data_IF_046069334605
#
_entry.id   IF_046069334605
#
_cell.length_a   1.000
_cell.length_b   1.000
_cell.length_c   1.000
_cell.angle_alpha   90.00
_cell.angle_beta   90.00
_cell.angle_gamma   90.00
#
_symmetry.space_group_name_H-M   'P 1'
#
loop_
_entity.id
_entity.type
_entity.pdbx_description
1 polymer ?
#
# COMPACT_ATOMS: atom_id res chain seq x y z
N UNK A 1 1.08 -16.65 64.59
CA UNK A 1 1.81 -16.86 63.02
C UNK A 1 1.10 -16.31 61.85
N UNK A 2 1.69 -15.35 61.61
CA UNK A 2 1.18 -14.42 60.56
C UNK A 2 1.16 -14.92 59.01
N UNK A 3 0.04 -14.91 58.57
CA UNK A 3 -0.28 -15.21 56.87
C UNK A 3 0.31 -13.94 55.95
N UNK A 4 1.06 -14.50 54.91
CA UNK A 4 1.08 -13.23 53.90
C UNK A 4 -0.21 -13.53 52.91
N UNK A 5 -0.54 -12.66 52.78
CA UNK A 5 -1.46 -12.17 51.23
C UNK A 5 -0.71 -12.27 50.13
N UNK A 6 -1.00 -12.69 49.23
CA UNK A 6 -0.15 -12.43 47.80
C UNK A 6 -1.06 -11.40 47.12
N UNK A 7 -0.46 -10.41 46.84
CA UNK A 7 -1.25 -9.17 46.36
C UNK A 7 -1.36 -9.54 44.86
N UNK A 8 -2.50 -9.61 43.89
CA UNK A 8 -3.22 -9.41 42.75
C UNK A 8 -2.74 -7.80 42.06
N UNK A 9 -1.72 -7.44 41.75
CA UNK A 9 -0.76 -6.20 41.03
C UNK A 9 -2.16 -5.76 40.05
N UNK A 10 -2.46 -4.38 39.72
CA UNK A 10 -3.44 -3.73 39.10
C UNK A 10 -3.18 -4.61 37.39
N UNK A 11 -4.35 -4.93 36.22
CA UNK A 11 -4.02 -5.07 35.08
C UNK A 11 -4.35 -3.61 34.65
N UNK A 12 -3.19 -3.96 34.05
CA UNK A 12 -3.10 -2.78 33.31
C UNK A 12 -4.39 -1.90 32.37
N UNK A 13 -5.10 -1.49 32.44
CA UNK A 13 -6.06 -0.79 31.12
C UNK A 13 -5.26 -0.62 30.18
N UNK A 14 -6.31 -0.97 28.89
CA UNK A 14 -5.55 -0.66 27.27
C UNK A 14 -5.53 0.88 27.47
N UNK A 15 -4.10 1.09 26.95
CA UNK A 15 -3.75 2.71 26.73
C UNK A 15 -5.04 3.54 25.92
N UNK A 16 -5.96 4.26 26.42
CA UNK A 16 -7.02 5.09 25.26
C UNK A 16 -5.88 6.22 24.40
N UNK A 17 -5.96 6.26 23.41
CA UNK A 17 -5.67 7.17 22.40
C UNK A 17 -4.54 7.89 22.27
N UNK A 18 -4.51 8.85 23.28
CA UNK A 18 -3.75 10.24 24.11
C UNK A 18 -2.56 9.52 23.92
N UNK A 19 -2.61 8.25 25.16
CA UNK A 19 -1.38 7.96 25.52
C UNK A 19 -0.54 7.00 24.53
N UNK A 20 -0.89 6.18 24.30
CA UNK A 20 -0.15 5.39 22.75
C UNK A 20 0.24 6.74 21.90
N UNK A 21 -0.61 7.41 21.53
CA UNK A 21 0.14 8.60 20.65
C UNK A 21 1.41 9.43 21.05
N UNK A 22 1.48 9.99 22.56
CA UNK A 22 2.54 10.34 22.79
C UNK A 22 3.64 9.71 23.77
N UNK A 23 3.38 8.12 23.79
CA UNK A 23 4.55 7.36 23.94
C UNK A 23 5.38 6.50 22.86
N UNK A 24 4.76 6.77 21.74
CA UNK A 24 5.52 6.18 19.91
C UNK A 24 5.53 7.57 18.83
N UNK A 25 4.32 8.88 18.57
CA UNK A 25 4.49 9.30 17.63
C UNK A 25 5.01 10.83 18.21
N UNK A 26 5.06 10.50 19.65
CA UNK A 26 5.86 12.03 20.43
C UNK A 26 5.10 13.47 20.65
N UNK A 27 5.58 14.16 21.40
CA UNK A 27 4.50 15.02 22.44
C UNK A 27 3.98 16.22 21.15
N UNK A 28 4.51 16.33 20.35
CA UNK A 28 4.68 17.44 19.10
C UNK A 28 3.11 16.91 18.04
N UNK A 29 3.03 15.78 17.92
CA UNK A 29 2.19 15.42 17.28
C UNK A 29 1.21 15.04 18.21
N UNK A 30 0.67 15.06 19.34
CA UNK A 30 -0.19 14.84 20.42
C UNK A 30 -0.67 16.31 20.32
N UNK A 31 0.19 17.11 20.74
CA UNK A 31 -0.20 18.61 20.90
C UNK A 31 -0.42 19.36 19.65
N UNK A 32 -0.30 19.04 18.54
CA UNK A 32 -0.80 19.70 16.90
C UNK A 32 -2.22 18.36 17.19
N UNK A 33 -2.57 17.71 17.60
CA UNK A 33 -3.50 16.62 17.47
C UNK A 33 -4.62 17.63 18.31
N UNK A 34 -4.22 17.74 19.42
CA UNK A 34 -5.00 18.69 20.62
C UNK A 34 -5.50 19.70 20.46
N UNK A 35 -4.44 20.42 19.67
CA UNK A 35 -4.81 21.97 19.06
C UNK A 35 -5.88 22.15 18.12
N UNK A 36 -6.34 21.19 17.11
CA UNK A 36 -6.82 21.51 16.13
C UNK A 36 -8.36 21.06 16.57
N UNK A 37 -8.55 19.40 18.00
CA UNK A 37 -9.73 19.44 18.29
C UNK A 37 -10.60 20.36 19.13
N UNK A 38 -9.46 21.90 19.06
CA UNK A 38 -10.44 22.97 19.83
C UNK A 38 -10.95 23.38 18.60
N UNK A 39 -10.28 24.28 17.45
CA UNK A 39 -10.60 24.66 16.33
C UNK A 39 -12.26 23.87 15.73
N UNK A 40 -12.19 22.62 16.20
CA UNK A 40 -13.07 22.12 15.28
C UNK A 40 -14.40 21.92 16.32
N UNK A 41 -14.22 22.14 17.36
CA UNK A 41 -15.35 22.01 18.37
C UNK A 41 -16.59 22.88 18.14
N UNK A 42 -16.05 24.34 17.54
CA UNK A 42 -16.59 25.34 16.94
C UNK A 42 -17.73 24.94 15.70
N UNK A 43 -17.44 24.25 15.15
CA UNK A 43 -18.23 24.03 14.06
C UNK A 43 -19.22 22.69 13.76
N UNK A 44 -20.36 22.22 14.71
CA UNK A 44 -21.28 21.54 14.71
C UNK A 44 -22.70 21.82 14.43
N UNK A 45 -23.02 21.85 13.41
CA UNK A 45 -24.92 21.87 13.42
C UNK A 45 -25.41 21.69 11.94
N UNK A 46 -24.99 20.10 11.33
CA UNK A 46 -25.95 19.79 10.30
C UNK A 46 -25.41 18.38 10.06
N UNK A 47 -26.33 17.38 10.91
CA UNK A 47 -26.10 16.20 10.25
C UNK A 47 -27.43 15.63 9.39
N UNK A 48 -27.03 15.42 8.19
CA UNK A 48 -26.91 14.80 6.89
C UNK A 48 -26.60 13.74 6.75
N UNK A 49 -27.24 12.49 6.28
CA UNK A 49 -26.53 11.68 5.71
C UNK A 49 -24.95 11.23 5.03
N UNK A 50 -23.95 11.36 5.82
CA UNK A 50 -22.67 11.38 5.55
C UNK A 50 -22.36 9.72 5.42
N UNK A 51 -22.03 9.28 4.37
CA UNK A 51 -21.09 7.69 4.55
C UNK A 51 -20.49 7.68 5.70
N UNK A 52 -20.74 6.40 6.29
CA UNK A 52 -19.84 6.30 7.25
C UNK A 52 -18.35 6.32 7.15
N UNK A 53 -18.05 5.98 5.97
CA UNK A 53 -16.90 5.67 5.92
C UNK A 53 -16.09 7.57 5.49
N UNK A 54 -16.71 8.23 5.51
CA UNK A 54 -16.10 9.50 5.03
C UNK A 54 -15.98 10.14 6.44
N UNK A 55 -16.24 9.29 7.49
CA UNK A 55 -16.08 10.59 9.24
C UNK A 55 -14.52 9.65 9.28
N UNK A 56 -14.49 10.67 10.61
CA UNK A 56 -12.85 10.69 11.01
C UNK A 56 -13.53 9.68 12.22
N UNK A 57 -12.44 8.78 12.64
CA UNK A 57 -12.60 7.60 13.69
C UNK A 57 -11.16 7.91 14.70
N UNK A 58 -10.32 8.66 14.39
CA UNK A 58 -9.08 8.54 15.41
C UNK A 58 -9.19 8.92 16.95
N UNK A 59 -10.37 9.85 17.11
CA UNK A 59 -10.77 9.54 18.85
C UNK A 59 -12.19 8.04 19.54
N UNK A 60 -12.25 7.67 18.25
CA UNK A 60 -13.52 6.20 18.50
C UNK A 60 -13.13 5.25 17.38
N UNK A 61 -12.15 4.71 17.63
CA UNK A 61 -11.82 3.41 16.88
C UNK A 61 -11.98 2.20 16.67
N UNK A 62 -13.34 2.14 17.96
CA UNK A 62 -14.30 0.67 17.78
C UNK A 62 -15.32 1.63 17.12
N UNK A 63 -15.65 2.56 17.11
CA UNK A 63 -17.01 2.65 15.91
C UNK A 63 -16.68 3.03 14.39
N UNK A 64 -16.08 2.60 14.14
CA UNK A 64 -14.85 2.85 12.47
C UNK A 64 -16.04 1.51 12.00
N UNK A 65 -16.57 1.52 10.97
CA UNK A 65 -17.62 0.28 10.20
C UNK A 65 -16.92 -1.22 10.40
N UNK A 66 -15.30 -0.85 10.13
CA UNK A 66 -14.29 -2.17 9.54
C UNK A 66 -13.93 -2.40 11.07
N UNK A 67 -14.42 -1.68 11.93
CA UNK A 67 -13.52 -2.21 13.38
C UNK A 67 -13.55 -3.59 14.04
N UNK A 68 -14.68 -4.46 13.53
CA UNK A 68 -15.03 -5.98 13.51
C UNK A 68 -14.27 -6.91 12.72
N UNK A 69 -14.19 -6.65 11.54
CA UNK A 69 -13.55 -6.71 10.63
C UNK A 69 -12.13 -7.17 10.93
N UNK A 70 -11.36 -5.45 11.04
CA UNK A 70 -10.09 -5.80 11.27
C UNK A 70 -10.09 -6.53 12.64
N UNK A 71 -10.54 -6.95 13.43
CA UNK A 71 -10.28 -7.58 14.90
C UNK A 71 -10.20 -8.93 14.43
N UNK A 72 -11.12 -9.35 13.56
CA UNK A 72 -11.13 -10.84 13.32
C UNK A 72 -9.83 -11.23 12.33
N UNK A 73 -9.73 -10.43 11.10
CA UNK A 73 -8.63 -10.34 10.60
C UNK A 73 -7.26 -10.69 10.77
N UNK A 74 -7.32 -9.86 11.97
CA UNK A 74 -5.44 -9.81 12.57
C UNK A 74 -5.63 -10.69 13.36
N UNK A 75 -6.58 -11.03 13.99
CA UNK A 75 -6.73 -12.46 15.28
C UNK A 75 -6.04 -13.93 14.01
N UNK A 76 -7.29 -13.46 12.74
CA UNK A 76 -6.67 -14.89 11.91
C UNK A 76 -5.62 -15.17 11.91
N UNK A 77 -5.02 -13.89 11.21
CA UNK A 77 -3.40 -13.49 11.03
C UNK A 77 -2.22 -13.79 11.92
N UNK A 78 -3.16 -13.75 13.31
CA UNK A 78 -1.90 -14.15 14.76
C UNK A 78 -0.91 -13.24 14.91
N UNK A 79 -1.82 -11.95 14.69
CA UNK A 79 -1.11 -10.62 15.12
C UNK A 79 -1.82 -9.91 16.73
N UNK A 80 -0.85 -10.33 17.31
CA UNK A 80 -1.10 -9.77 18.82
C UNK A 80 -2.24 -8.75 18.79
N UNK A 81 -3.58 -9.04 19.69
CA UNK A 81 -4.56 -7.89 19.59
C UNK A 81 -4.25 -6.49 20.15
N UNK A 82 -2.87 -6.32 21.20
CA UNK A 82 -2.39 -5.11 21.94
C UNK A 82 -1.86 -4.60 20.66
N UNK A 83 -1.09 -5.20 19.76
CA UNK A 83 -0.29 -4.68 18.34
C UNK A 83 -1.76 -3.89 17.67
N UNK A 84 -2.40 -4.99 17.17
CA UNK A 84 -3.46 -4.57 16.14
C UNK A 84 -4.33 -3.37 16.09
N UNK A 85 -4.70 -3.82 18.18
CA UNK A 85 -5.45 -2.55 18.22
C UNK A 85 -4.56 -1.10 18.03
N UNK A 86 -3.59 -0.84 18.44
CA UNK A 86 -2.42 0.18 18.88
C UNK A 86 -1.80 0.53 16.51
N UNK A 87 -2.45 -0.82 16.12
CA UNK A 87 -1.75 0.23 14.44
C UNK A 87 -3.09 0.79 13.96
N UNK A 88 -4.16 -0.20 14.24
CA UNK A 88 -5.48 0.30 14.21
C UNK A 88 -5.73 2.46 14.26
N UNK A 89 -5.27 2.01 15.52
CA UNK A 89 -5.62 3.84 16.41
C UNK A 89 -4.49 5.04 15.23
N UNK A 90 -3.27 3.56 15.13
CA UNK A 90 -2.21 4.66 14.23
C UNK A 90 -2.91 4.68 12.96
N UNK A 91 -3.52 4.03 11.51
CA UNK A 91 -3.98 4.03 10.58
C UNK A 91 -4.64 5.29 11.11
N UNK A 92 -6.04 5.33 11.50
CA UNK A 92 -7.21 5.99 11.99
C UNK A 92 -6.41 7.68 12.36
N UNK A 93 -5.90 7.47 13.13
CA UNK A 93 -4.58 8.61 13.03
C UNK A 93 -4.09 9.37 11.78
N UNK A 94 -3.62 8.33 11.27
CA UNK A 94 -2.58 9.01 10.08
C UNK A 94 -4.27 9.42 8.65
N UNK A 95 -5.18 8.95 9.25
CA UNK A 95 -5.71 9.44 8.14
C UNK A 95 -6.64 10.54 8.28
N UNK A 96 -7.39 10.75 10.30
CA UNK A 96 -7.83 12.19 10.35
C UNK A 96 -6.60 13.55 10.05
N UNK A 97 -4.98 12.84 10.21
CA UNK A 97 -3.90 14.02 9.75
C UNK A 97 -3.75 14.32 8.48
N UNK A 98 -4.33 13.47 7.67
CA UNK A 98 -3.73 13.56 6.33
C UNK A 98 -4.50 14.60 5.31
N UNK A 99 -5.52 15.22 5.60
CA UNK A 99 -6.23 16.21 4.87
C UNK A 99 -4.98 17.41 5.16
N UNK A 100 -4.62 17.80 6.76
CA UNK A 100 -3.77 19.21 6.56
C UNK A 100 -2.44 18.78 5.43
N UNK A 101 -1.86 17.86 6.02
CA UNK A 101 -0.95 17.38 5.14
C UNK A 101 -1.08 17.72 3.39
N UNK A 102 -2.20 17.43 3.04
CA UNK A 102 -3.20 17.41 1.50
C UNK A 102 -2.59 19.29 1.23
N UNK A 103 -3.73 20.02 2.29
CA UNK A 103 -3.77 21.30 2.43
C UNK A 103 -2.05 22.28 1.99
N UNK A 104 -1.26 21.77 2.73
CA UNK A 104 0.07 21.96 2.85
C UNK A 104 1.07 21.57 1.81
N UNK A 105 0.81 20.79 0.99
CA UNK A 105 1.40 20.16 -0.21
C UNK A 105 0.95 21.42 -1.02
N UNK A 106 -0.74 21.20 -1.28
CA UNK A 106 -1.24 22.19 -2.44
C UNK A 106 -0.62 23.31 -2.13
N UNK A 107 -0.79 23.83 -0.65
CA UNK A 107 -0.22 25.48 -0.71
C UNK A 107 1.43 25.96 -1.10
N UNK A 108 2.36 24.61 -0.84
CA UNK A 108 3.76 25.05 -1.22
C UNK A 108 4.40 24.91 -2.18
N UNK A 109 3.54 23.87 -3.48
CA UNK A 109 4.03 23.64 -4.45
C UNK A 109 2.88 23.14 -5.65
N UNK A 110 2.63 23.42 -6.89
CA UNK A 110 2.39 22.77 -7.63
C UNK A 110 2.96 21.24 -8.31
N UNK A 111 3.74 21.32 -7.89
CA UNK A 111 5.21 20.09 -8.49
C UNK A 111 4.31 18.89 -8.03
N UNK A 112 3.96 17.65 -8.38
CA UNK A 112 3.53 16.77 -7.93
C UNK A 112 4.35 15.83 -7.47
N UNK A 113 5.61 16.06 -7.72
CA UNK A 113 6.76 14.96 -6.81
C UNK A 113 6.71 15.50 -5.60
N UNK A 114 7.12 16.59 -5.18
CA UNK A 114 6.69 17.43 -3.83
C UNK A 114 5.38 17.26 -3.14
N UNK A 115 4.73 17.29 -3.89
CA UNK A 115 3.33 17.14 -2.98
C UNK A 115 3.35 15.95 -2.28
N UNK A 116 3.71 15.06 -3.47
CA UNK A 116 3.39 13.48 -2.86
C UNK A 116 4.58 13.35 -1.56
N UNK A 117 5.90 13.73 -1.49
CA UNK A 117 7.26 13.67 -0.83
C UNK A 117 6.30 14.61 0.55
N UNK A 118 5.63 15.31 0.67
CA UNK A 118 5.00 16.33 2.12
C UNK A 118 3.87 15.12 2.58
N UNK A 119 3.10 15.30 1.33
CA UNK A 119 1.90 13.67 2.00
C UNK A 119 2.51 12.53 2.71
N UNK A 120 3.71 12.16 2.63
CA UNK A 120 3.98 10.83 2.50
C UNK A 120 4.84 11.17 4.05
N UNK A 121 4.89 12.58 4.57
CA UNK A 121 5.53 12.86 5.60
C UNK A 121 4.71 12.92 6.92
N UNK A 122 3.86 11.89 7.19
CA UNK A 122 2.68 11.75 8.12
C UNK A 122 3.16 10.33 8.96
N UNK A 123 3.57 11.25 9.88
CA UNK A 123 4.24 10.46 11.08
C UNK A 123 3.62 9.32 11.89
N UNK A 124 2.21 9.47 11.90
CA UNK A 124 0.94 8.57 12.07
C UNK A 124 1.48 7.37 10.99
N UNK A 125 1.01 7.31 10.07
CA UNK A 125 1.55 5.91 9.16
C UNK A 125 3.17 5.59 8.86
N UNK A 126 3.60 6.59 9.17
CA UNK A 126 5.30 5.91 9.76
C UNK A 126 5.52 4.94 10.80
N UNK A 127 5.04 5.02 12.38
CA UNK A 127 4.64 4.69 13.15
C UNK A 127 3.95 3.43 13.22
N UNK A 128 2.59 3.20 12.18
CA UNK A 128 1.98 2.47 11.93
C UNK A 128 2.60 1.39 10.80
N UNK A 129 3.38 1.76 10.41
CA UNK A 129 4.15 1.14 9.27
C UNK A 129 5.31 0.08 10.22
N UNK A 130 6.31 1.31 10.86
CA UNK A 130 7.11 0.62 11.71
C UNK A 130 6.76 -0.70 12.88
N UNK A 131 5.08 -0.42 13.33
CA UNK A 131 5.12 -1.37 14.56
C UNK A 131 4.42 -2.59 13.70
N UNK A 132 4.48 -2.55 11.95
CA UNK A 132 3.34 -3.75 11.56
C UNK A 132 4.72 -4.57 10.91
N UNK A 133 5.53 -3.63 10.53
CA UNK A 133 6.86 -4.18 9.61
C UNK A 133 7.69 -5.69 9.85
N UNK A 134 7.45 -6.03 11.19
CA UNK A 134 7.60 -7.47 11.46
C UNK A 134 6.16 -8.28 11.04
N UNK A 135 5.22 -7.73 10.48
CA UNK A 135 4.36 -8.93 10.04
C UNK A 135 3.78 -8.88 8.76
N UNK A 136 5.74 -8.02 8.08
CA UNK A 136 5.56 -8.15 6.38
C UNK A 136 6.34 -9.39 5.83
N UNK A 137 6.79 -9.96 6.93
CA UNK A 137 7.52 -10.96 6.69
C UNK A 137 7.00 -11.95 4.76
N UNK A 138 8.27 -12.52 4.17
CA UNK A 138 8.09 -13.12 3.29
C UNK A 138 7.70 -14.67 3.52
N UNK A 139 6.34 -14.92 2.99
CA UNK A 139 6.22 -16.53 3.01
C UNK A 139 7.29 -17.44 2.22
N UNK A 140 7.41 -16.94 1.60
CA UNK A 140 8.14 -17.48 0.03
C UNK A 140 10.22 -17.24 0.07
N UNK A 141 10.42 -17.62 -0.83
CA UNK A 141 12.11 -17.16 -0.94
C UNK A 141 12.07 -15.78 -1.49
N UNK A 142 11.46 -15.78 -2.26
CA UNK A 142 11.53 -14.16 -3.03
C UNK A 142 10.05 -13.18 -2.59
N UNK A 143 10.48 -11.99 -3.29
CA UNK A 143 9.37 -10.95 -2.75
C UNK A 143 9.05 -10.81 -4.40
N UNK A 144 7.96 -10.68 -4.38
CA UNK A 144 7.44 -10.06 -5.66
C UNK A 144 6.64 -8.32 -5.54
N UNK A 145 6.90 -8.08 -6.33
CA UNK A 145 6.22 -6.46 -6.83
C UNK A 145 5.35 -6.72 -8.08
N UNK A 146 4.24 -6.11 -7.92
CA UNK A 146 3.10 -5.75 -9.39
C UNK A 146 2.61 -4.53 -9.54
N UNK A 147 2.57 -4.60 -10.79
CA UNK A 147 1.31 -3.29 -11.39
C UNK A 147 0.39 -4.09 -12.64
N UNK A 148 -0.83 -3.56 -12.40
CA UNK A 148 -1.41 -3.37 -13.55
C UNK A 148 -3.19 -3.87 -12.93
N UNK A 149 -3.27 -4.35 -11.16
CA UNK A 149 -4.68 -4.86 -11.39
C UNK A 149 -4.24 -5.87 -10.07
N UNK A 150 -5.42 -6.06 -8.90
CA UNK A 150 -5.19 -7.05 -7.95
C UNK A 150 -5.02 -8.39 -8.86
N UNK A 151 -5.54 -8.71 -9.54
CA UNK A 151 -5.01 -10.47 -9.69
C UNK A 151 -3.71 -10.41 -10.35
N UNK A 152 -2.99 -9.47 -10.85
CA UNK A 152 -1.24 -9.66 -10.78
C UNK A 152 -1.01 -10.14 -8.94
N UNK A 153 -1.05 -9.72 -8.09
CA UNK A 153 -0.83 -10.27 -6.83
C UNK A 153 -0.99 -11.78 -6.71
N UNK A 154 -2.14 -11.83 -6.97
CA UNK A 154 -3.04 -13.14 -6.86
C UNK A 154 -1.43 -14.65 -7.57
N UNK A 155 -1.30 -13.90 -9.08
CA UNK A 155 -0.56 -14.45 -10.05
C UNK A 155 1.22 -14.35 -9.58
N UNK A 156 1.73 -13.46 -9.40
CA UNK A 156 2.91 -14.01 -8.57
C UNK A 156 3.23 -14.73 -6.75
N UNK A 157 2.36 -14.55 -6.84
CA UNK A 157 1.99 -15.66 -5.06
C UNK A 157 1.69 -17.10 -5.73
N UNK A 158 0.89 -17.67 -7.10
CA UNK A 158 0.70 -18.56 -7.54
C UNK A 158 2.12 -19.35 -8.14
N UNK A 159 3.11 -18.05 -7.63
CA UNK A 159 4.16 -18.54 -8.89
C UNK A 159 5.45 -18.53 -7.63
N UNK A 160 5.10 -18.43 -6.57
CA UNK A 160 6.02 -19.17 -4.96
C UNK A 160 6.66 -17.74 -4.84
N UNK A 161 6.52 -16.40 -4.97
CA UNK A 161 6.79 -15.24 -4.67
C UNK A 161 5.64 -14.71 -3.46
N UNK A 162 5.91 -13.52 -3.27
CA UNK A 162 5.41 -12.78 -1.72
C UNK A 162 5.42 -11.33 -2.71
N UNK A 163 3.89 -11.16 -2.80
CA UNK A 163 3.59 -10.05 -3.04
C UNK A 163 3.61 -9.29 -1.48
N UNK A 164 3.39 -8.06 -1.54
CA UNK A 164 2.77 -7.16 -0.08
C UNK A 164 1.48 -7.63 0.43
N UNK A 165 0.38 -7.92 -0.88
CA UNK A 165 -0.76 -8.45 -0.22
C UNK A 165 -1.21 -9.84 0.16
N UNK A 166 -0.26 -10.52 -0.19
CA UNK A 166 0.21 -11.89 0.41
C UNK A 166 0.97 -11.73 1.97
N UNK A 167 1.61 -10.73 2.39
CA UNK A 167 2.25 -10.95 3.85
C UNK A 167 1.00 -10.77 4.98
N UNK A 168 1.29 -11.30 6.00
CA UNK A 168 0.43 -11.55 6.91
C UNK A 168 -0.78 -10.09 7.44
N UNK A 169 0.05 -8.92 7.70
CA UNK A 169 -0.61 -7.45 7.37
C UNK A 169 -1.05 -6.84 6.17
N UNK A 170 -0.58 -7.30 4.92
CA UNK A 170 -1.16 -7.15 3.95
C UNK A 170 -2.30 -7.70 3.61
N UNK A 171 -2.40 -8.92 3.75
CA UNK A 171 -4.24 -9.48 3.52
C UNK A 171 -5.19 -9.09 4.83
N UNK A 172 -4.65 -8.84 5.59
CA UNK A 172 -5.59 -7.85 6.40
C UNK A 172 -6.21 -6.53 5.97
N UNK A 173 -4.96 -5.97 5.54
CA UNK A 173 -5.05 -4.29 4.67
C UNK A 173 -5.83 -4.08 3.31
N UNK A 174 -6.00 -5.37 2.13
CA UNK A 174 -6.76 -5.88 1.61
C UNK A 174 -7.91 -5.79 1.03
N UNK A 175 -8.73 -5.94 2.39
CA UNK A 175 -9.72 -6.49 2.44
C UNK A 175 -10.48 -5.31 3.10
N UNK A 176 -10.00 -4.13 3.74
CA UNK A 176 -10.55 -2.99 4.70
C UNK A 176 -10.58 -2.08 3.94
N UNK A 177 -11.87 -1.39 3.91
CA UNK A 177 -12.15 0.09 3.30
C UNK A 177 -12.02 1.08 4.71
N UNK A 178 -10.99 1.36 4.75
CA UNK A 178 -10.59 2.14 5.92
C UNK A 178 -10.96 3.88 6.08
N UNK A 179 -11.30 4.31 4.83
CA UNK A 179 -11.92 5.32 4.14
C UNK A 179 -12.52 5.49 2.74
N UNK A 180 -13.23 6.37 2.21
CA UNK A 180 -13.49 5.98 0.80
C UNK A 180 -12.61 7.03 -0.25
N UNK A 181 -11.98 8.27 0.50
CA UNK A 181 -11.03 9.25 -0.31
C UNK A 181 -10.08 8.73 -0.13
N UNK A 182 -9.46 8.49 -1.14
CA UNK A 182 -7.75 7.57 -1.56
C UNK A 182 -6.90 8.94 -1.39
N UNK A 183 -6.98 10.24 -1.43
CA UNK A 183 -6.24 10.99 -1.35
C UNK A 183 -5.54 11.14 0.46
N UNK A 184 -6.71 10.24 1.21
CA UNK A 184 -6.15 10.06 2.83
C UNK A 184 -5.48 8.74 3.01
N UNK A 185 -5.90 7.55 2.20
CA UNK A 185 -4.94 6.65 2.58
C UNK A 185 -3.81 6.01 1.98
N UNK A 186 -4.13 6.62 0.32
CA UNK A 186 -2.75 6.59 -0.82
C UNK A 186 -1.72 6.49 0.07
N UNK A 187 -1.41 7.81 0.71
CA UNK A 187 0.30 7.97 1.73
C UNK A 187 0.41 6.70 2.28
N UNK A 188 -0.30 6.19 2.81
CA UNK A 188 -0.59 4.93 3.86
C UNK A 188 0.63 4.05 2.94
N UNK A 189 0.12 3.72 1.98
CA UNK A 189 0.07 2.97 1.10
C UNK A 189 1.53 2.83 0.13
N UNK A 190 2.02 4.31 0.00
CA UNK A 190 3.49 4.45 0.04
C UNK A 190 4.44 3.95 0.80
N UNK A 191 4.12 4.45 2.59
CA UNK A 191 5.38 4.17 3.17
C UNK A 191 5.15 2.58 3.56
N UNK A 192 3.95 2.01 3.55
CA UNK A 192 4.22 0.89 3.75
C UNK A 192 4.83 0.00 2.37
N UNK A 193 4.31 0.14 0.89
CA UNK A 193 5.11 -0.56 -0.06
C UNK A 193 6.74 0.03 0.23
N UNK A 194 7.44 0.96 0.25
CA UNK A 194 8.81 1.04 0.65
C UNK A 194 9.04 0.20 1.54
N UNK A 195 8.04 0.51 2.98
CA UNK A 195 9.17 -0.32 4.00
C UNK A 195 9.20 -2.00 3.50
N UNK A 196 7.87 -2.49 3.22
CA UNK A 196 8.23 -3.93 2.14
C UNK A 196 9.34 -4.55 1.17
N UNK A 197 9.36 -3.18 0.20
CA UNK A 197 11.04 -2.93 -0.59
C UNK A 197 12.25 -3.51 0.43
N UNK A 198 12.28 -2.72 1.40
CA UNK A 198 13.06 -3.02 2.29
C UNK A 198 13.62 -3.71 2.84
N UNK A 199 12.58 -5.03 2.73
CA UNK A 199 12.69 -6.33 3.06
C UNK A 199 13.48 -7.09 2.50
N UNK A 200 13.79 -7.03 1.32
CA UNK A 200 14.23 -7.69 -0.06
C UNK A 200 15.76 -8.24 0.65
N UNK A 201 15.85 -9.47 0.68
CA UNK A 201 17.11 -10.26 0.76
C UNK A 201 17.61 -10.56 -0.40
N UNK A 202 16.85 -10.99 -1.57
CA UNK A 202 16.69 -11.94 -2.22
C UNK A 202 16.66 -11.10 -3.25
N UNK A 203 16.69 -12.11 -4.85
CA UNK A 203 15.43 -11.74 -6.14
C UNK A 203 14.43 -11.28 -5.73
N UNK A 204 14.17 -10.20 -6.63
CA UNK A 204 12.89 -9.77 -6.90
C UNK A 204 12.06 -9.71 -7.81
N UNK A 205 10.88 -10.38 -7.86
CA UNK A 205 9.98 -10.49 -8.97
C UNK A 205 8.93 -9.30 -9.26
N UNK A 206 9.43 -8.28 -10.42
CA UNK A 206 8.38 -7.28 -11.09
C UNK A 206 7.52 -7.68 -11.91
N UNK A 207 5.48 -8.25 -11.59
CA UNK A 207 5.03 -8.40 -12.43
C UNK A 207 4.32 -7.36 -13.17
N UNK A 208 4.55 -7.21 -14.72
CA UNK A 208 4.03 -5.97 -14.39
C UNK A 208 2.93 -6.04 -15.93
N UNK A 209 1.29 -6.18 -15.50
CA UNK A 209 0.52 -6.47 -16.66
C UNK A 209 0.28 -5.23 -17.62
N UNK A 210 0.12 -3.80 -16.77
CA UNK A 210 0.09 -2.31 -17.21
C UNK A 210 1.19 -1.56 -16.69
N UNK A 211 1.89 -0.67 -18.03
CA UNK A 211 2.96 0.52 -17.40
C UNK A 211 1.97 1.45 -16.88
N UNK A 212 2.37 2.29 -16.01
CA UNK A 212 1.89 3.61 -15.48
C UNK A 212 2.75 3.89 -14.91
N UNK A 213 3.92 5.05 -15.37
CA UNK A 213 4.97 5.93 -14.69
C UNK A 213 4.83 6.51 -13.49
N UNK A 214 3.64 6.73 -13.15
CA UNK A 214 2.87 7.27 -11.66
C UNK A 214 2.66 6.57 -10.88
N UNK A 215 2.57 4.88 -10.92
CA UNK A 215 2.52 3.77 -9.99
C UNK A 215 3.10 3.85 -9.29
N UNK A 216 2.61 3.35 -7.79
CA UNK A 216 3.55 3.23 -6.75
C UNK A 216 4.87 2.31 -7.42
N UNK A 217 4.93 0.80 -7.85
CA UNK A 217 5.69 0.63 -8.44
C UNK A 217 6.53 1.18 -9.10
N UNK A 218 6.35 2.10 -10.15
CA UNK A 218 7.62 2.69 -10.95
C UNK A 218 8.35 3.71 -10.01
N UNK A 219 7.05 4.63 -9.89
CA UNK A 219 7.83 5.68 -9.01
C UNK A 219 8.58 5.41 -7.44
N UNK A 220 8.18 4.59 -6.72
CA UNK A 220 8.45 4.74 -5.44
C UNK A 220 9.58 3.40 -5.42
N UNK A 221 9.11 2.10 -5.81
CA UNK A 221 8.91 0.77 -5.41
C UNK A 221 10.42 1.16 -6.10
N UNK A 222 10.41 0.69 -7.78
CA UNK A 222 11.55 0.37 -8.08
C UNK A 222 13.06 1.37 -7.84
N UNK A 223 12.71 2.63 -7.53
CA UNK A 223 13.60 3.69 -7.26
C UNK A 223 14.19 3.20 -5.68
N UNK A 224 13.52 2.61 -4.66
CA UNK A 224 13.41 2.17 -3.53
C UNK A 224 14.66 0.74 -3.87
N UNK A 225 13.98 -0.19 -4.83
CA UNK A 225 14.95 -0.88 -4.68
C UNK A 225 16.45 -0.89 -5.26
N UNK A 226 16.48 -0.13 -6.34
CA UNK A 226 18.12 0.53 -6.75
C UNK A 226 18.80 0.43 -5.48
N UNK A 227 18.77 0.98 -4.70
CA UNK A 227 19.03 1.75 -2.89
C UNK A 227 19.11 0.88 -2.45
N UNK A 228 18.78 -0.51 -2.49
CA UNK A 228 18.55 -1.51 -1.46
C UNK A 228 19.67 -2.65 -2.05
N UNK A 229 19.64 -3.03 -3.60
CA UNK A 229 20.79 -3.18 -4.33
C UNK A 229 21.94 -2.89 -4.40
N UNK A 230 22.07 -1.57 -4.02
CA UNK A 230 23.16 -1.05 -3.53
C UNK A 230 23.81 -1.87 -2.14
N UNK A 231 23.04 -1.96 -1.54
CA UNK A 231 23.66 -2.36 0.01
C UNK A 231 23.77 -3.71 -0.35
N UNK A 232 22.50 -4.56 -0.97
CA UNK A 232 23.19 -5.93 -0.95
C UNK A 232 22.75 -6.13 -2.36
N UNK A 233 23.83 -6.38 -2.95
CA UNK A 233 23.97 -7.11 -4.69
C UNK A 233 22.87 -8.20 -4.55
N UNK A 234 23.02 -9.62 -3.86
CA UNK A 234 21.62 -10.62 -4.02
C UNK A 234 20.52 -9.61 -4.16
N UNK A 235 20.18 -8.83 -3.90
CA UNK A 235 18.90 -8.12 -4.20
C UNK A 235 18.95 -7.75 -5.55
N UNK A 236 18.75 -8.77 -6.68
CA UNK A 236 18.26 -8.57 -8.33
C UNK A 236 16.36 -8.40 -8.62
N UNK A 237 16.73 -7.53 -9.68
CA UNK A 237 15.24 -7.30 -10.34
C UNK A 237 14.83 -7.90 -11.51
N UNK A 238 14.26 -9.07 -10.86
CA UNK A 238 13.65 -10.24 -12.12
C UNK A 238 12.17 -9.55 -12.85
N UNK A 239 12.22 -8.86 -14.32
CA UNK A 239 10.96 -8.74 -14.87
C UNK A 239 10.37 -9.34 -15.78
N UNK A 240 8.81 -9.67 -15.23
CA UNK A 240 7.97 -10.49 -16.09
C UNK A 240 6.65 -9.80 -16.82
N UNK A 241 6.79 -9.51 -17.89
CA UNK A 241 5.55 -8.71 -18.79
C UNK A 241 4.39 -9.83 -18.77
N UNK A 242 3.42 -9.48 -18.42
CA UNK A 242 1.76 -10.43 -18.53
C UNK A 242 0.47 -9.89 -19.48
N UNK A 243 0.43 -10.81 -19.71
CA UNK A 243 -1.06 -11.09 -20.17
C UNK A 243 -2.08 -11.45 -19.33
N UNK A 244 -3.48 -11.00 -19.58
CA UNK A 244 -4.61 -11.81 -19.11
C UNK A 244 -5.54 -11.79 -20.23
N UNK A 245 -5.89 -13.60 -20.60
CA UNK A 245 -6.32 -13.96 -21.60
C UNK A 245 -7.99 -13.49 -20.97
N UNK A 246 -8.94 -13.05 -22.38
CA UNK A 246 -10.24 -13.32 -22.21
C UNK A 246 -10.59 -14.03 -21.43
N UNK A 247 -10.68 -15.34 -21.13
CA UNK A 247 -10.67 -16.76 -20.21
C UNK A 247 -10.66 -16.27 -18.55
N UNK A 248 -9.27 -15.13 -18.28
CA UNK A 248 -8.81 -14.46 -17.20
C UNK A 248 -7.51 -15.74 -16.81
N UNK A 249 -6.87 -16.51 -17.68
CA UNK A 249 -5.75 -16.73 -17.66
C UNK A 249 -4.65 -15.94 -18.13
N UNK A 250 -4.12 -16.00 -16.98
CA UNK A 250 -2.87 -15.01 -16.66
C UNK A 250 -1.32 -15.41 -17.26
N UNK A 251 -0.40 -15.28 -18.79
CA UNK A 251 0.50 -15.63 -18.92
C UNK A 251 1.32 -14.58 -19.28
N UNK A 252 2.53 -14.92 -19.41
CA UNK A 252 4.02 -14.04 -19.56
C UNK A 252 4.33 -14.03 -20.94
N UNK A 253 4.63 -12.95 -21.27
CA UNK A 253 4.93 -12.47 -22.91
C UNK A 253 6.40 -12.24 -22.85
N UNK A 254 7.02 -13.78 -23.52
CA UNK A 254 8.33 -14.11 -24.36
C UNK A 254 8.72 -13.33 -25.30
N UNK A 255 10.21 -13.03 -25.59
CA UNK A 255 10.68 -12.00 -26.48
C UNK A 255 9.76 -11.69 -28.01
N UNK A 256 9.70 -12.84 -28.71
CA UNK A 256 8.95 -13.43 -29.47
C UNK A 256 7.42 -13.08 -30.26
N UNK A 257 6.86 -12.47 -28.48
CA UNK A 257 5.61 -12.37 -28.17
C UNK A 257 4.64 -13.16 -28.20
N UNK A 258 5.30 -14.68 -27.56
CA UNK A 258 3.88 -15.69 -27.40
C UNK A 258 4.05 -15.41 -25.98
N UNK A 259 2.95 -16.29 -25.56
CA UNK A 259 2.11 -16.46 -24.25
C UNK A 259 2.76 -17.31 -23.55
N UNK A 260 3.66 -17.45 -23.05
CA UNK A 260 4.24 -18.37 -21.95
C UNK A 260 4.07 -18.35 -20.51
N UNK A 261 4.60 -19.67 -19.70
CA UNK A 261 4.09 -19.83 -18.72
C UNK A 261 5.68 -19.34 -17.63
N UNK A 262 6.68 -18.95 -18.32
CA UNK A 262 8.29 -18.03 -17.73
C UNK A 262 8.17 -17.34 -18.87
N UNK A 263 8.45 -15.60 -18.59
CA UNK A 263 8.83 -15.00 -19.33
C UNK A 263 9.82 -14.02 -18.53
N UNK A 264 11.40 -14.14 -18.17
CA UNK A 264 11.99 -13.07 -16.94
C UNK A 264 12.71 -12.14 -18.23
N UNK A 265 12.71 -11.23 -17.86
CA UNK A 265 13.27 -9.86 -18.09
C UNK A 265 14.90 -9.72 -17.25
N UNK A 266 15.37 -8.76 -17.59
CA UNK A 266 16.88 -8.39 -17.03
C UNK A 266 16.88 -6.52 -16.72
N UNK A 267 15.54 -6.04 -17.09
CA UNK A 267 15.47 -4.67 -16.60
C UNK A 267 14.11 -4.41 -17.33
N UNK A 268 13.84 -3.37 -16.58
CA UNK A 268 12.31 -2.40 -16.87
C UNK A 268 12.11 -2.36 -18.68
N UNK A 269 13.06 -1.67 -19.10
CA UNK A 269 12.60 -1.36 -20.61
C UNK A 269 12.45 -2.67 -21.54
N UNK A 270 13.65 -3.78 -21.41
CA UNK A 270 12.95 -4.30 -22.47
C UNK A 270 11.64 -4.92 -22.15
N UNK A 271 11.26 -4.91 -20.62
CA UNK A 271 9.89 -5.86 -19.73
C UNK A 271 8.48 -4.72 -20.54
N UNK A 272 8.52 -3.34 -20.49
CA UNK A 272 7.88 -2.53 -20.59
C UNK A 272 7.82 -3.15 -22.71
N UNK A 273 9.14 -2.28 -23.32
CA UNK A 273 9.10 -2.84 -24.74
C UNK A 273 8.34 -3.83 -25.62
N UNK A 274 8.59 -4.96 -24.25
CA UNK A 274 7.57 -6.66 -25.35
C UNK A 274 6.26 -6.31 -24.98
N UNK A 275 5.79 -6.19 -23.97
CA UNK A 275 4.58 -5.80 -22.95
C UNK A 275 3.84 -5.09 -24.20
N UNK A 276 4.12 -3.94 -24.85
CA UNK A 276 3.68 -2.92 -25.18
C UNK A 276 3.19 -3.08 -27.28
N UNK A 277 4.36 -4.36 -27.21
CA UNK A 277 4.57 -4.87 -28.43
C UNK A 277 3.52 -5.83 -28.87
N UNK A 278 3.78 -6.63 -27.66
CA UNK A 278 2.38 -7.43 -27.76
C UNK A 278 0.70 -7.21 -27.89
N UNK A 279 0.68 -5.97 -27.18
CA UNK A 279 -0.37 -5.17 -26.87
C UNK A 279 -1.02 -4.59 -28.25
N UNK A 280 0.03 -3.99 -28.31
CA UNK A 280 -0.72 -3.28 -30.30
C UNK A 280 -0.40 -4.40 -31.04
N UNK A 281 0.14 -5.76 -31.05
CA UNK A 281 0.27 -6.73 -32.52
C UNK A 281 -1.01 -7.55 -31.79
N UNK A 282 -1.68 -7.74 -30.33
CA UNK A 282 -2.24 -9.01 -30.72
C UNK A 282 -3.27 -9.03 -29.28
N UNK A 283 -3.88 -7.49 -28.99
CA UNK A 283 -4.94 -7.66 -27.93
C UNK A 283 -5.77 -7.49 -29.09
N UNK A 284 -6.90 -8.32 -28.48
CA UNK A 284 -8.50 -8.58 -28.53
C UNK A 284 -9.18 -7.84 -28.34
N UNK A 285 -9.69 -6.74 -28.97
CA UNK A 285 -10.73 -5.56 -28.13
C UNK A 285 -12.19 -6.00 -27.74
N UNK A 286 -12.50 -7.85 -27.56
CA UNK A 286 -13.34 -8.05 -26.94
C UNK A 286 -12.27 -8.49 -25.89
N UNK A 287 -11.76 -8.25 -25.15
CA UNK A 287 -10.91 -9.00 -23.73
C UNK A 287 -10.97 -7.26 -22.82
N UNK A 288 -11.88 -7.82 -22.28
CA UNK A 288 -12.31 -6.86 -21.45
C UNK A 288 -11.04 -6.74 -20.18
N UNK A 289 -10.52 -7.91 -20.18
CA UNK A 289 -9.43 -8.01 -18.78
C UNK A 289 -8.19 -7.64 -19.29
N UNK A 290 -7.47 -7.54 -20.46
CA UNK A 290 -6.82 -6.79 -20.84
C UNK A 290 -7.09 -5.37 -21.13
N UNK A 291 -8.23 -4.80 -21.88
CA UNK A 291 -8.55 -3.23 -22.28
C UNK A 291 -8.21 -2.44 -21.29
N UNK A 292 -8.00 -2.72 -19.54
CA UNK A 292 -7.14 -1.35 -18.98
C UNK A 292 -5.78 -1.48 -19.46
N UNK A 293 -5.08 -2.06 -19.20
CA UNK A 293 -3.90 -2.00 -19.73
C UNK A 293 -3.40 -1.79 -21.49
N UNK A 294 -4.18 -2.36 -22.23
CA UNK A 294 -4.04 -1.72 -23.78
C UNK A 294 -4.26 -0.21 -23.69
N UNK A 295 -5.85 0.53 -23.14
CA UNK A 295 -6.07 1.63 -23.10
C UNK A 295 -4.95 2.82 -22.20
N UNK A 296 -4.25 2.15 -20.94
CA UNK A 296 -2.87 2.98 -20.70
C UNK A 296 -1.98 3.04 -21.54
N UNK A 297 -1.73 1.79 -22.20
CA UNK A 297 -0.69 2.06 -23.24
C UNK A 297 -0.99 3.20 -24.49
N UNK A 298 -1.85 3.31 -24.84
CA UNK A 298 -2.22 4.11 -25.65
C UNK A 298 -2.41 5.32 -25.31
N UNK A 299 -2.58 5.56 -24.19
CA UNK A 299 -2.64 6.82 -23.36
C UNK A 299 -1.36 7.20 -23.82
N UNK A 300 -0.17 6.90 -22.90
CA UNK A 300 1.47 7.19 -22.55
C UNK A 300 1.86 6.94 -23.98
N UNK A 301 1.39 6.27 -25.03
CA UNK A 301 2.10 6.31 -26.70
C UNK A 301 1.84 7.90 -27.29
N UNK A 302 0.25 8.24 -26.77
CA UNK A 302 -0.09 9.42 -27.29
C UNK A 302 0.54 10.59 -26.48
N UNK A 303 0.62 10.27 -25.17
CA UNK A 303 1.31 11.78 -24.46
C UNK A 303 2.84 11.64 -24.88
N UNK A 304 3.62 10.64 -24.91
CA UNK A 304 4.75 10.95 -25.62
C UNK A 304 4.97 11.49 -26.86
N UNK A 305 4.19 11.61 -27.84
CA UNK A 305 4.02 11.78 -29.55
C UNK A 305 4.52 11.07 -30.14
N UNK A 306 3.93 9.61 -30.00
CA UNK A 306 3.67 8.65 -30.81
C UNK A 306 2.34 8.30 -30.73
N UNK A 307 1.82 8.97 -32.08
CA UNK A 307 0.76 9.02 -33.13
C UNK A 307 0.66 7.16 -33.15
N UNK A 308 -0.72 6.22 -33.19
CA UNK A 308 -1.00 5.30 -33.94
C UNK A 308 -1.16 5.55 -35.77
N UNK A 309 -0.29 4.78 -35.95
CA UNK A 309 -0.06 4.64 -37.32
C UNK A 309 1.42 4.91 -37.70
N UNK A 310 2.56 4.33 -38.12
CA UNK A 310 2.95 4.10 -39.54
C UNK A 310 2.32 2.75 -39.98
#
# INVERSE_FOLDING_TARGET
MTTPQTAAGPKAMPLTGMAALQQRAGNAAATRWVQRKKDQKDQKDQEDQKDPLEEHYATRPTKHPEWETYQKLTQAAGIPQDEADAAWQLLLGGVDSQPALNAEAAAQTSDRQKQREIRATNTWYHEFVKLMTKHMELETPTMALWAGGDGVSEYARSRGHTPLAATRIGRVLDVLKVHADWKLTGPMWNVLSKAFVNLATGPVHIFVRAYEPDSILIRLEVPELHLVQRLNPDVEMIWHPLYTESNGRTREISPDCRLVDNAEYDGRDKCVSVLYRYLRQFHDSGNEKAAPAHQSMKRILTENGHKDGV
#
